data_IF_039785534987
#
_entry.id   IF_039785534987
#
_cell.length_a   1.000
_cell.length_b   1.000
_cell.length_c   1.000
_cell.angle_alpha   90.00
_cell.angle_beta   90.00
_cell.angle_gamma   90.00
#
_symmetry.space_group_name_H-M   'P 1'
#
loop_
_entity.id
_entity.type
_entity.pdbx_description
1 polymer ?
#
# COMPACT_ATOMS: atom_id res chain seq x y z
N UNK A 1 -12.11 -28.62 -13.38
CA UNK A 1 -11.55 -27.01 -13.30
C UNK A 1 -11.20 -27.32 -14.66
N UNK A 2 -11.17 -25.90 -15.32
CA UNK A 2 -10.79 -25.53 -17.12
C UNK A 2 -9.49 -24.56 -16.87
N UNK A 3 -8.59 -24.88 -17.23
CA UNK A 3 -7.27 -23.43 -17.39
C UNK A 3 -7.56 -22.89 -18.79
N UNK A 4 -7.47 -21.37 -18.36
CA UNK A 4 -7.36 -20.56 -19.57
C UNK A 4 -5.85 -20.57 -19.98
N UNK A 5 -5.57 -20.70 -21.69
CA UNK A 5 -4.38 -21.34 -21.77
C UNK A 5 -3.79 -19.88 -22.28
N UNK A 6 -4.62 -18.78 -22.96
CA UNK A 6 -4.84 -17.32 -23.04
C UNK A 6 -3.77 -16.47 -22.00
N UNK A 7 -4.41 -16.80 -20.63
CA UNK A 7 -4.03 -15.92 -19.15
C UNK A 7 -3.17 -16.89 -18.34
N UNK A 8 -2.36 -17.91 -18.68
CA UNK A 8 -1.63 -18.26 -18.05
C UNK A 8 0.14 -18.39 -18.19
N UNK A 9 1.06 -18.13 -16.85
CA UNK A 9 1.79 -17.71 -17.14
C UNK A 9 2.84 -18.97 -16.34
N UNK A 10 3.11 -19.37 -17.01
CA UNK A 10 4.12 -20.48 -16.57
C UNK A 10 6.10 -20.43 -16.66
N UNK A 11 6.67 -20.57 -15.49
CA UNK A 11 7.86 -20.82 -15.66
C UNK A 11 8.70 -19.62 -15.80
N UNK A 12 8.31 -18.64 -15.22
CA UNK A 12 8.51 -16.98 -14.75
C UNK A 12 9.16 -16.66 -13.38
N UNK A 13 9.96 -16.18 -13.65
CA UNK A 13 10.72 -15.61 -12.09
C UNK A 13 10.19 -14.36 -11.45
N UNK A 14 8.91 -13.83 -12.23
CA UNK A 14 8.17 -12.92 -11.62
C UNK A 14 7.28 -12.79 -12.25
N UNK A 15 5.64 -12.16 -12.01
CA UNK A 15 4.62 -12.62 -12.51
C UNK A 15 3.70 -11.56 -11.57
N UNK A 16 2.92 -11.09 -12.85
CA UNK A 16 1.68 -9.70 -12.14
C UNK A 16 0.42 -10.96 -11.77
N UNK A 17 -0.22 -10.46 -10.97
CA UNK A 17 -1.16 -11.68 -10.22
C UNK A 17 -1.69 -10.65 -9.38
N UNK A 18 -2.88 -9.96 -9.41
CA UNK A 18 -3.62 -9.93 -8.41
C UNK A 18 -3.90 -8.55 -8.19
N UNK A 19 -3.12 -7.18 -9.15
CA UNK A 19 -2.76 -6.03 -9.09
C UNK A 19 -1.15 -5.86 -8.32
N UNK A 20 -0.51 -7.05 -8.30
CA UNK A 20 0.89 -7.18 -7.46
C UNK A 20 1.75 -7.86 -8.24
N UNK A 21 3.28 -7.57 -8.10
CA UNK A 21 4.12 -7.91 -9.37
C UNK A 21 4.74 -9.10 -8.18
N UNK A 22 4.53 -10.32 -8.02
CA UNK A 22 4.84 -11.01 -7.66
C UNK A 22 6.05 -11.94 -7.79
N UNK A 23 7.53 -12.10 -7.22
CA UNK A 23 8.71 -12.95 -7.49
C UNK A 23 8.77 -13.74 -6.37
N UNK A 24 9.28 -15.10 -6.74
CA UNK A 24 10.36 -15.88 -5.04
C UNK A 24 10.67 -15.13 -3.99
N UNK A 25 11.09 -14.00 -4.20
CA UNK A 25 11.73 -13.29 -2.69
C UNK A 25 11.11 -11.74 -2.45
N UNK A 26 9.91 -11.10 -3.66
CA UNK A 26 9.60 -9.86 -3.26
C UNK A 26 8.20 -10.01 -3.56
N UNK A 27 7.05 -9.10 -2.44
CA UNK A 27 5.38 -8.45 -3.72
C UNK A 27 6.08 -7.12 -3.65
N UNK A 28 6.01 -6.53 -4.73
CA UNK A 28 5.66 -5.12 -5.35
C UNK A 28 4.48 -4.88 -5.85
N UNK A 29 3.76 -3.59 -5.95
CA UNK A 29 3.05 -3.15 -6.14
C UNK A 29 2.80 -3.26 -8.37
N UNK A 30 2.15 -3.47 -8.96
CA UNK A 30 2.31 -3.33 -9.94
C UNK A 30 1.62 -2.04 -10.48
N UNK A 31 2.68 -0.88 -11.23
CA UNK A 31 2.60 -0.05 -11.10
C UNK A 31 1.72 0.90 -12.58
N UNK A 32 1.24 -0.21 -13.35
CA UNK A 32 0.43 0.04 -14.04
C UNK A 32 -0.70 0.46 -13.60
N UNK A 33 -1.67 -0.46 -12.57
CA UNK A 33 -2.51 -0.37 -11.46
C UNK A 33 -2.18 1.36 -10.73
N UNK A 34 -1.09 1.64 -10.52
CA UNK A 34 -1.33 2.57 -9.99
C UNK A 34 -1.17 3.80 -10.91
N UNK A 35 -0.51 3.87 -11.89
CA UNK A 35 -0.47 4.61 -13.11
C UNK A 35 -1.77 5.09 -13.34
N UNK A 36 -3.09 4.01 -13.17
CA UNK A 36 -4.48 4.26 -13.85
C UNK A 36 -5.33 5.36 -12.58
N UNK A 37 -4.53 5.39 -11.60
CA UNK A 37 -4.95 6.22 -10.37
C UNK A 37 -4.27 7.96 -10.52
N UNK A 38 -2.83 7.62 -10.84
CA UNK A 38 -1.99 8.97 -10.71
C UNK A 38 -2.77 9.88 -11.92
N UNK A 39 -3.42 8.90 -13.24
CA UNK A 39 -4.18 10.12 -14.35
C UNK A 39 -5.54 10.51 -14.14
N UNK A 40 -6.23 10.12 -12.71
CA UNK A 40 -7.50 10.43 -12.53
C UNK A 40 -7.14 11.79 -12.00
N UNK A 41 -8.46 12.57 -12.01
CA UNK A 41 -8.71 14.20 -11.35
C UNK A 41 -8.64 13.97 -9.91
N UNK A 42 -8.54 14.43 -9.22
CA UNK A 42 -8.78 15.41 -7.35
C UNK A 42 -10.54 14.30 -7.59
N UNK A 43 -10.33 13.85 -6.82
CA UNK A 43 -12.17 13.35 -6.41
C UNK A 43 -12.93 14.46 -6.09
N UNK A 44 -14.19 14.59 -6.90
CA UNK A 44 -15.22 15.52 -6.51
C UNK A 44 -16.49 15.47 -6.02
N UNK A 45 -16.61 14.22 -5.34
CA UNK A 45 -17.31 13.66 -4.60
C UNK A 45 -17.03 12.22 -3.69
N UNK A 46 -18.03 12.19 -2.33
CA UNK A 46 -17.58 11.10 -1.89
C UNK A 46 -17.48 9.65 -1.97
N UNK A 47 -18.32 9.52 -3.44
CA UNK A 47 -18.07 8.03 -3.68
C UNK A 47 -16.85 7.93 -4.54
N UNK A 48 -16.60 9.10 -5.39
CA UNK A 48 -14.71 8.92 -6.14
C UNK A 48 -13.41 8.50 -5.00
N UNK A 49 -13.96 9.37 -3.78
CA UNK A 49 -12.99 9.75 -2.67
C UNK A 49 -13.29 8.11 -1.78
N UNK A 50 -14.47 7.73 -1.42
CA UNK A 50 -14.24 6.46 -1.34
C UNK A 50 -13.45 4.99 -1.93
N UNK A 51 -13.95 5.29 -3.38
CA UNK A 51 -13.13 4.41 -4.45
C UNK A 51 -11.67 4.28 -4.68
N UNK A 52 -11.13 5.61 -4.89
CA UNK A 52 -9.41 6.27 -4.27
C UNK A 52 -9.31 5.48 -2.64
N UNK A 53 -9.59 5.74 -1.76
CA UNK A 53 -9.59 5.42 -0.98
C UNK A 53 -9.62 3.27 -0.52
N UNK A 54 -10.45 2.85 -1.22
CA UNK A 54 -10.87 1.63 -1.48
C UNK A 54 -9.59 1.09 -2.33
N UNK A 55 -8.91 1.77 -3.24
CA UNK A 55 -7.84 0.90 -4.07
C UNK A 55 -6.52 1.67 -3.23
N UNK A 56 -6.42 2.34 -2.46
CA UNK A 56 -5.19 3.08 -1.89
C UNK A 56 -5.09 1.98 -0.46
N UNK A 57 -6.01 1.77 0.26
CA UNK A 57 -6.30 0.55 0.85
C UNK A 57 -5.89 -0.55 1.06
N UNK A 58 -5.99 -1.45 -0.69
CA UNK A 58 -5.87 -2.69 -0.68
C UNK A 58 -4.27 -2.42 -0.76
N UNK A 59 -3.29 -1.28 -1.05
CA UNK A 59 -2.00 -1.34 -1.37
C UNK A 59 -1.74 -0.91 0.43
N UNK A 60 -1.92 -0.57 1.36
CA UNK A 60 -1.99 -0.24 2.57
C UNK A 60 -0.42 -1.00 3.39
N UNK A 61 -0.39 -2.29 2.91
CA UNK A 61 0.89 -2.89 3.75
C UNK A 61 2.41 -2.52 3.14
N UNK A 62 2.51 -1.21 1.97
CA UNK A 62 3.30 -1.23 1.26
C UNK A 62 3.62 0.56 1.90
N UNK A 63 2.27 0.82 2.81
CA UNK A 63 2.41 2.40 2.88
C UNK A 63 2.64 2.80 4.05
N UNK A 64 3.65 3.29 4.72
CA UNK A 64 3.81 3.77 5.73
C UNK A 64 2.65 4.90 6.39
N UNK A 65 2.91 5.10 7.58
CA UNK A 65 1.46 5.38 8.39
C UNK A 65 0.45 6.12 7.45
N UNK A 66 -0.35 4.69 6.37
CA UNK A 66 -1.61 5.14 6.07
C UNK A 66 -2.69 5.77 6.61
N UNK A 67 -3.13 4.95 8.20
CA UNK A 67 -4.57 5.52 8.63
C UNK A 67 -4.02 6.98 8.73
N UNK A 68 -3.42 7.32 9.76
CA UNK A 68 -2.80 8.89 9.85
C UNK A 68 -2.98 9.37 8.48
N UNK A 69 -2.75 9.04 7.30
CA UNK A 69 -2.95 10.31 5.59
C UNK A 69 -4.48 9.92 5.41
N UNK A 70 -4.68 8.87 5.74
CA UNK A 70 -6.17 8.80 5.19
C UNK A 70 -7.32 9.47 6.02
N UNK A 71 -6.89 9.94 7.32
CA UNK A 71 -7.53 10.23 8.28
C UNK A 71 -8.75 11.14 7.88
N UNK A 72 -8.12 12.54 7.82
CA UNK A 72 -8.84 13.24 7.24
C UNK A 72 -10.13 12.60 5.89
N UNK A 73 -9.44 12.29 4.52
CA UNK A 73 -10.47 11.54 3.69
C UNK A 73 -11.60 10.83 3.98
N UNK A 74 -11.15 9.92 5.02
CA UNK A 74 -12.54 8.94 5.82
C UNK A 74 -13.34 10.09 6.19
N UNK A 75 -13.17 10.92 6.90
CA UNK A 75 -14.02 12.32 7.64
C UNK A 75 -14.97 12.67 6.55
N UNK A 76 -14.59 12.70 5.52
CA UNK A 76 -15.25 13.54 4.22
C UNK A 76 -15.85 12.92 3.50
N UNK A 77 -15.68 11.28 3.73
CA UNK A 77 -16.90 10.12 3.09
C UNK A 77 -17.89 9.73 4.05
N UNK A 78 -18.16 10.47 5.59
CA UNK A 78 -19.04 10.29 6.47
C UNK A 78 -20.12 11.24 5.86
N UNK A 79 -21.47 10.30 6.35
CA UNK A 79 -22.76 10.81 5.70
C UNK A 79 -22.52 12.26 5.91
N UNK A 80 -22.86 12.55 7.04
CA UNK A 80 -23.23 14.19 8.12
C UNK A 80 -21.99 15.20 7.48
N UNK A 81 -21.03 14.87 6.79
CA UNK A 81 -19.67 15.60 6.78
C UNK A 81 -19.96 16.21 5.26
N UNK A 82 -19.84 17.52 4.93
CA UNK A 82 -19.64 18.45 3.76
C UNK A 82 -18.61 17.68 2.81
N UNK A 83 -18.84 17.88 2.02
CA UNK A 83 -17.49 16.96 0.94
C UNK A 83 -16.74 18.24 0.53
N UNK A 84 -15.95 18.78 1.03
CA UNK A 84 -14.98 19.75 0.72
C UNK A 84 -13.26 19.25 0.66
N UNK A 85 -12.89 19.57 -0.73
CA UNK A 85 -11.29 19.13 -0.60
C UNK A 85 -10.52 20.25 -0.56
N UNK A 86 -10.54 20.74 1.02
CA UNK A 86 -9.50 21.53 1.97
C UNK A 86 -8.18 21.06 1.39
N UNK A 87 -7.05 22.65 1.51
CA UNK A 87 -5.34 22.38 1.28
C UNK A 87 -5.00 21.20 1.98
N UNK A 88 -5.57 20.94 3.05
CA UNK A 88 -5.05 19.32 4.30
C UNK A 88 -5.53 18.48 3.63
N UNK A 89 -6.60 17.98 2.85
CA UNK A 89 -6.94 17.20 2.24
C UNK A 89 -6.17 16.68 1.36
N UNK A 90 -6.24 17.91 0.53
CA UNK A 90 -5.40 17.89 -0.82
C UNK A 90 -3.90 17.53 -1.01
N UNK A 91 -3.56 18.04 -0.22
CA UNK A 91 -2.34 17.62 0.79
C UNK A 91 -2.02 15.96 1.15
N UNK A 92 -3.40 15.49 1.73
CA UNK A 92 -3.16 14.12 2.34
C UNK A 92 -2.92 13.42 1.08
N UNK A 93 -3.78 13.64 -0.23
CA UNK A 93 -4.29 13.24 -1.03
C UNK A 93 -3.12 12.67 -1.98
N UNK A 94 -2.57 13.64 -2.26
CA UNK A 94 -0.82 13.78 -2.90
C UNK A 94 -0.10 13.13 -2.18
N UNK A 95 -0.07 13.14 -1.13
CA UNK A 95 0.34 12.36 -0.15
C UNK A 95 0.76 10.71 -0.16
N UNK A 96 -0.66 9.95 -0.25
CA UNK A 96 -1.18 8.67 -0.67
C UNK A 96 -0.88 8.34 -2.24
N UNK A 97 -0.81 9.27 -2.93
CA UNK A 97 -0.65 8.86 -4.66
C UNK A 97 0.80 8.66 -4.28
N UNK A 98 2.01 9.73 -3.87
CA UNK A 98 3.37 9.44 -3.38
C UNK A 98 3.77 8.39 -3.05
N UNK A 99 3.12 7.79 -1.98
CA UNK A 99 3.55 6.72 -1.46
C UNK A 99 3.21 5.63 -1.85
N UNK A 100 1.87 5.18 -2.75
CA UNK A 100 1.84 4.29 -3.80
C UNK A 100 2.72 4.24 -4.68
N UNK A 101 3.14 5.51 -5.68
CA UNK A 101 4.12 5.28 -6.73
C UNK A 101 5.66 5.29 -6.14
N UNK A 102 6.20 5.50 -4.94
CA UNK A 102 7.17 4.98 -3.88
C UNK A 102 7.29 3.88 -3.45
N UNK A 103 6.05 3.07 -3.50
CA UNK A 103 6.21 1.96 -2.16
C UNK A 103 7.60 0.93 -2.78
N UNK A 104 7.63 0.80 -1.82
CA UNK A 104 9.04 -0.19 -1.53
C UNK A 104 8.46 -1.78 -2.12
N UNK A 105 9.37 -2.57 -2.26
CA UNK A 105 9.17 -3.92 -2.67
C UNK A 105 8.94 -4.56 -1.57
N UNK A 106 8.09 -5.33 -1.20
CA UNK A 106 8.04 -6.10 0.20
C UNK A 106 8.52 -7.31 0.13
N UNK A 107 9.42 -7.52 1.09
CA UNK A 107 10.53 -9.22 0.98
C UNK A 107 9.48 -10.13 1.43
N UNK A 108 9.50 -10.96 1.12
CA UNK A 108 8.86 -12.53 1.97
C UNK A 108 9.52 -12.76 3.08
N UNK A 109 8.41 -13.18 3.53
CA UNK A 109 8.65 -13.43 5.28
C UNK A 109 9.72 -14.79 5.34
N UNK A 110 10.67 -15.16 5.38
CA UNK A 110 11.36 -16.06 5.62
C UNK A 110 10.74 -16.77 7.55
N UNK A 111 10.46 -17.66 7.87
CA UNK A 111 9.80 -18.36 9.14
C UNK A 111 10.41 -19.02 10.20
N UNK A 112 12.24 -19.31 9.55
CA UNK A 112 12.81 -19.65 10.04
C UNK A 112 13.76 -18.76 10.79
N UNK A 113 13.98 -17.16 10.53
CA UNK A 113 14.32 -16.18 10.80
C UNK A 113 13.47 -15.31 11.70
N UNK A 114 13.96 -14.44 13.05
CA UNK A 114 13.69 -13.72 13.62
C UNK A 114 13.18 -12.25 12.73
N UNK A 115 11.52 -11.85 13.53
CA UNK A 115 11.17 -10.67 13.16
C UNK A 115 11.24 -9.54 13.69
N UNK A 116 11.48 -8.52 13.35
CA UNK A 116 11.59 -7.02 14.01
C UNK A 116 10.76 -6.15 14.01
N UNK A 117 9.73 -5.79 15.20
CA UNK A 117 8.82 -5.15 14.74
C UNK A 117 8.90 -3.98 15.53
N UNK A 118 8.91 -2.40 14.86
CA UNK A 118 9.03 -1.14 15.26
C UNK A 118 7.36 -0.76 15.24
N UNK A 119 7.40 0.09 16.33
CA UNK A 119 6.15 0.24 16.49
C UNK A 119 6.54 1.90 17.05
N UNK A 120 5.46 2.95 16.52
CA UNK A 120 5.09 4.08 16.96
C UNK A 120 3.85 4.71 17.17
N UNK A 121 3.31 5.10 18.13
CA UNK A 121 2.61 5.67 18.94
C UNK A 121 2.31 7.10 18.69
N UNK A 122 1.54 7.58 17.81
CA UNK A 122 0.40 9.62 19.27
C UNK A 122 -1.03 8.88 19.48
N UNK A 123 -1.33 9.81 19.59
CA UNK A 123 -3.01 10.53 20.09
C UNK A 123 -3.72 10.06 19.16
N UNK A 124 -3.59 10.24 17.98
CA UNK A 124 -4.19 10.01 16.48
C UNK A 124 -4.19 8.64 15.77
N UNK A 125 -3.33 7.71 16.16
CA UNK A 125 -3.01 6.26 15.59
C UNK A 125 -2.07 5.94 15.65
N UNK A 126 -2.05 4.72 15.69
CA UNK A 126 -0.78 3.72 15.71
C UNK A 126 -0.07 3.33 14.03
N UNK A 127 0.94 3.18 14.51
CA UNK A 127 2.17 3.17 13.27
C UNK A 127 2.98 1.79 13.27
N UNK A 128 2.86 0.58 12.70
CA UNK A 128 3.81 -0.39 12.64
C UNK A 128 4.52 -0.92 11.29
N UNK A 129 5.97 -1.16 11.35
CA UNK A 129 6.82 -1.25 10.53
C UNK A 129 7.47 -3.05 10.33
N UNK A 130 6.77 -4.25 9.96
CA UNK A 130 7.49 -5.49 10.42
C UNK A 130 8.63 -5.68 9.17
N UNK A 131 10.13 -5.98 9.86
CA UNK A 131 10.93 -5.95 8.89
C UNK A 131 11.94 -7.31 9.63
N UNK A 132 12.77 -7.79 8.48
CA UNK A 132 13.61 -8.89 8.87
C UNK A 132 14.92 -8.75 8.37
N UNK A 133 15.71 -9.08 9.24
CA UNK A 133 17.28 -9.36 8.28
C UNK A 133 17.79 -10.21 7.10
N UNK A 134 16.96 -10.43 5.97
CA UNK A 134 17.68 -11.11 5.08
C UNK A 134 19.33 -11.27 4.88
N UNK A 135 19.49 -12.39 3.57
CA UNK A 135 20.76 -12.37 2.86
C UNK A 135 20.20 -11.51 1.59
N UNK A 136 20.77 -10.77 0.93
CA UNK A 136 20.08 -10.40 -0.69
C UNK A 136 21.76 -10.08 -1.36
N UNK A 137 21.65 -11.02 -2.08
CA UNK A 137 23.44 -10.99 -2.86
C UNK A 137 23.73 -11.60 -1.48
N UNK A 138 25.18 -10.93 -1.21
CA UNK A 138 26.29 -11.30 -0.12
C UNK A 138 26.03 -10.48 0.88
N UNK A 139 24.46 -9.32 1.17
CA UNK A 139 24.75 -8.67 2.13
C UNK A 139 23.29 -8.91 2.92
N UNK A 140 23.95 -8.97 4.01
CA UNK A 140 22.46 -9.07 5.33
C UNK A 140 22.24 -7.43 5.10
N UNK A 141 20.64 -7.56 4.78
CA UNK A 141 20.10 -6.10 4.63
C UNK A 141 18.38 -6.67 5.09
N UNK A 142 18.54 -5.39 6.59
CA UNK A 142 17.20 -5.58 7.00
C UNK A 142 15.59 -4.74 6.28
N UNK A 143 14.95 -5.70 5.77
CA UNK A 143 14.34 -4.86 4.79
C UNK A 143 12.60 -5.13 5.74
N UNK A 144 11.71 -4.44 4.82
CA UNK A 144 10.74 -4.05 4.94
C UNK A 144 9.94 -5.52 4.22
N UNK A 145 8.83 -6.46 5.92
CA UNK A 145 8.15 -7.33 5.00
C UNK A 145 6.40 -6.81 5.01
N UNK A 146 6.27 -6.07 6.01
CA UNK A 146 4.73 -5.09 5.65
C UNK A 146 4.88 -3.67 6.76
N UNK A 147 4.25 -2.58 6.45
CA UNK A 147 3.73 -2.03 7.18
C UNK A 147 2.10 -1.99 7.69
N UNK A 148 2.03 -1.56 8.90
CA UNK A 148 0.90 -1.63 9.54
C UNK A 148 0.58 0.02 10.10
N UNK A 149 -0.38 0.02 10.32
CA UNK A 149 -0.64 1.10 10.23
C UNK A 149 -2.42 1.23 10.99
N UNK A 150 -3.10 2.11 11.58
CA UNK A 150 -4.91 1.74 12.70
C UNK A 150 -4.67 3.37 13.09
N UNK A 151 -6.06 3.56 13.02
CA UNK A 151 -6.47 4.97 13.35
C UNK A 151 -6.69 4.67 14.91
N UNK A 152 -6.82 5.20 16.07
CA UNK A 152 -7.34 5.09 16.97
C UNK A 152 -8.14 5.40 17.47
#
# INVERSE_FOLDING_TARGET
MKISLEKRNLGFEELKALGHVVSGLSLGIDKNKVAAVLLKPIPQNKKEMMSFLGFASYYRQHLKDFAILAKSLYRICDQQTVFEMTQERIKAYEKIKKALTEAPLLLMPDWNIPFKLYIDACGDGLGAALHQVQIIGDKRTEVPVCYISRQI
#
